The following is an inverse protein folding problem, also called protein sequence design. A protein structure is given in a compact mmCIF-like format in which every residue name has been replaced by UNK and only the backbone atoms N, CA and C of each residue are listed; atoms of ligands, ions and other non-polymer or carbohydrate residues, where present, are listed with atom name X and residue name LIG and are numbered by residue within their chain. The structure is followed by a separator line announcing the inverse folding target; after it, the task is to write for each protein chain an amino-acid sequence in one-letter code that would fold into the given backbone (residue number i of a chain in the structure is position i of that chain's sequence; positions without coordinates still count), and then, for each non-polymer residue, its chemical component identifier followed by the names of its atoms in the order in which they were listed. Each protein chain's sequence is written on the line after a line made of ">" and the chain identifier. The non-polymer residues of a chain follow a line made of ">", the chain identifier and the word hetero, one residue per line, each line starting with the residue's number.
data_IF_112907377269
#
_entry.id   IF_112907377269
#
_cell.length_a   1.000
_cell.length_b   1.000
_cell.length_c   1.000
_cell.angle_alpha   90.00
_cell.angle_beta   90.00
_cell.angle_gamma   90.00
#
_symmetry.space_group_name_H-M   'P 1'
#
loop_
_entity.id
_entity.type
_entity.pdbx_description
1 polymer ?
#
# COMPACT_ATOMS: atom_id res chain seq x y z
N UNK A 1 -11.36 2.51 1.44
CA UNK A 1 -12.38 2.23 2.11
C UNK A 1 -12.24 0.68 2.68
N UNK A 2 -11.96 0.17 2.43
CA UNK A 2 -11.50 -1.45 3.09
C UNK A 2 -11.07 -1.19 4.56
N UNK A 3 -10.14 -0.26 4.38
CA UNK A 3 -9.31 -0.10 6.22
C UNK A 3 -10.25 0.68 7.16
N UNK A 4 -11.23 1.29 6.36
CA UNK A 4 -12.05 2.43 7.13
C UNK A 4 -13.65 1.02 7.74
N UNK A 5 -13.68 0.72 6.75
CA UNK A 5 -14.54 -0.41 7.26
C UNK A 5 -13.95 -1.41 7.94
N UNK A 6 -13.11 -1.93 8.12
CA UNK A 6 -12.55 -3.03 8.80
C UNK A 6 -12.18 -2.12 10.43
N UNK A 7 -11.90 -1.46 10.26
CA UNK A 7 -12.01 -0.63 11.46
C UNK A 7 -13.11 -0.61 12.17
N UNK A 8 -14.24 -0.09 11.59
CA UNK A 8 -15.36 0.36 11.76
C UNK A 8 -16.42 -0.82 12.37
N UNK A 9 -15.93 -2.22 11.45
CA UNK A 9 -16.57 -3.72 11.92
C UNK A 9 -15.96 -4.06 13.63
N UNK A 10 -14.64 -3.59 13.71
CA UNK A 10 -13.88 -3.98 14.93
C UNK A 10 -14.48 -3.16 16.16
N UNK A 11 -14.45 -1.64 16.14
CA UNK A 11 -14.45 -1.03 16.81
C UNK A 11 -15.92 -0.45 17.52
N UNK A 12 -17.12 -0.79 16.45
CA UNK A 12 -18.43 -0.78 16.44
C UNK A 12 -19.30 -1.53 16.47
N UNK A 13 -18.83 -2.74 15.74
CA UNK A 13 -20.16 -3.44 14.77
C UNK A 13 -19.33 -5.27 16.13
N UNK A 14 -18.25 -5.42 17.02
CA UNK A 14 -18.15 -6.45 17.75
C UNK A 14 -17.43 -7.86 16.37
N UNK A 15 -17.12 -7.13 15.61
CA UNK A 15 -16.88 -8.33 14.46
C UNK A 15 -15.63 -8.47 14.73
N UNK A 16 -14.75 -9.58 14.58
CA UNK A 16 -13.34 -9.99 14.55
C UNK A 16 -12.70 -9.89 13.79
N UNK A 17 -11.64 -9.15 12.74
CA UNK A 17 -11.47 -8.99 11.52
C UNK A 17 -9.78 -9.46 11.60
N UNK A 18 -10.08 -10.93 11.19
CA UNK A 18 -8.70 -11.71 11.36
C UNK A 18 -7.52 -11.14 10.46
N UNK A 19 -8.04 -10.92 8.93
CA UNK A 19 -6.60 -10.05 8.30
C UNK A 19 -7.33 -9.37 7.61
N UNK A 20 -6.84 -7.75 7.03
CA UNK A 20 -7.33 -7.15 5.90
C UNK A 20 -5.73 -7.31 5.59
N UNK A 21 -6.11 -7.40 3.67
CA UNK A 21 -5.63 -7.11 2.63
C UNK A 21 -6.07 -6.09 1.84
N UNK A 22 -4.46 -5.14 1.52
CA UNK A 22 -5.10 -4.01 0.55
C UNK A 22 -3.82 -3.82 -0.38
N UNK A 23 -4.42 -3.94 -1.67
CA UNK A 23 -3.28 -3.55 -2.95
C UNK A 23 -3.77 -2.22 -3.64
N UNK A 24 -2.87 -1.25 -3.98
CA UNK A 24 -2.78 -0.31 -4.05
C UNK A 24 -3.14 0.92 -3.61
N UNK A 25 -3.60 0.36 -1.82
CA UNK A 25 -4.27 1.33 -0.96
C UNK A 25 -4.08 3.17 -0.90
N UNK A 26 -4.66 4.04 -0.93
CA UNK A 26 -4.20 5.14 -0.10
C UNK A 26 -3.91 5.50 1.05
N UNK A 27 -3.91 6.70 1.95
CA UNK A 27 -3.85 6.57 3.22
C UNK A 27 -4.93 7.20 3.44
N UNK A 28 -5.72 6.48 4.67
CA UNK A 28 -6.78 6.23 5.24
C UNK A 28 -7.13 6.86 6.23
N UNK A 29 -6.19 7.24 7.26
CA UNK A 29 -6.70 8.40 8.30
C UNK A 29 -5.29 9.14 8.65
N UNK A 30 -5.56 9.89 9.74
CA UNK A 30 -4.55 10.64 10.79
C UNK A 30 -3.83 9.94 11.35
N UNK A 31 -2.98 10.52 12.21
CA UNK A 31 -1.48 9.56 13.46
C UNK A 31 -2.62 8.53 14.52
N UNK A 32 -3.76 8.92 14.43
CA UNK A 32 -4.31 8.22 15.78
C UNK A 32 -5.34 7.63 15.10
N UNK A 33 -5.92 7.23 13.83
CA UNK A 33 -6.45 6.24 13.11
C UNK A 33 -5.82 5.10 12.91
N UNK A 34 -4.26 5.50 12.55
CA UNK A 34 -3.07 4.47 12.20
C UNK A 34 -3.17 4.19 13.62
N UNK A 35 -2.52 4.76 14.56
CA UNK A 35 -2.15 4.09 15.88
C UNK A 35 -3.16 2.92 16.67
N UNK A 36 -4.38 3.43 15.77
CA UNK A 36 -5.54 2.26 16.21
C UNK A 36 -5.28 0.85 15.70
N UNK A 37 -5.50 1.58 14.13
CA UNK A 37 -5.41 0.10 13.37
C UNK A 37 -3.75 -0.85 13.10
N UNK A 38 -2.96 0.00 13.71
CA UNK A 38 -1.97 -1.10 13.97
C UNK A 38 -1.26 -1.96 14.92
N UNK A 39 -2.81 -1.27 16.53
CA UNK A 39 -2.68 -2.46 17.56
C UNK A 39 -3.92 -3.36 16.96
N UNK A 40 -5.09 -3.10 16.72
CA UNK A 40 -6.14 -3.96 16.57
C UNK A 40 -6.17 -4.54 15.72
N UNK A 41 -5.46 -4.53 14.04
CA UNK A 41 -5.80 -4.85 12.79
C UNK A 41 -4.44 -5.78 12.12
N UNK A 42 -4.61 -6.85 11.89
CA UNK A 42 -3.50 -7.65 10.77
C UNK A 42 -3.62 -7.12 9.77
N UNK A 43 -3.05 -5.93 9.44
CA UNK A 43 -3.34 -5.65 8.43
C UNK A 43 -2.17 -5.71 7.28
N UNK A 44 -2.00 -6.13 5.67
CA UNK A 44 -0.74 -6.26 5.15
C UNK A 44 -1.60 -5.38 3.79
N UNK A 45 -0.61 -4.66 3.51
CA UNK A 45 -0.63 -3.84 2.47
C UNK A 45 0.15 -4.36 1.08
N UNK A 46 -0.31 -4.39 0.00
CA UNK A 46 0.82 -4.47 -0.75
C UNK A 46 0.72 -3.21 -1.89
N UNK A 47 1.96 -3.07 -1.61
CA UNK A 47 1.94 -1.93 -3.30
C UNK A 47 3.12 -2.18 -4.02
N UNK A 48 2.66 -2.00 -5.70
CA UNK A 48 3.35 -2.14 -6.58
C UNK A 48 4.38 -1.04 -7.10
N UNK A 49 5.72 -1.15 -7.24
CA UNK A 49 6.98 -0.15 -7.44
C UNK A 49 5.93 1.14 -8.09
N UNK A 50 5.44 1.29 -9.44
CA UNK A 50 4.68 2.00 -10.29
C UNK A 50 4.04 2.62 -9.86
N UNK A 51 3.28 1.89 -8.77
CA UNK A 51 1.73 2.62 -8.22
C UNK A 51 1.59 3.54 -7.14
N UNK A 52 1.25 4.80 -7.60
CA UNK A 52 1.22 6.29 -7.35
C UNK A 52 0.20 6.69 -6.67
N UNK A 53 -0.88 5.88 -6.35
CA UNK A 53 -2.08 5.90 -6.00
C UNK A 53 -2.09 5.98 -3.81
N UNK A 54 -0.92 4.87 -3.37
CA UNK A 54 -0.58 4.73 -1.92
C UNK A 54 0.35 6.17 -1.79
N UNK A 55 0.68 6.92 -2.39
CA UNK A 55 1.15 8.16 -2.44
C UNK A 55 -0.09 9.38 -1.57
N UNK A 56 -1.21 9.19 -1.99
CA UNK A 56 -2.30 10.04 -1.96
C UNK A 56 -3.17 9.88 -0.47
N UNK A 57 -3.35 10.59 -0.08
CA UNK A 57 -3.13 12.30 -0.04
C UNK A 57 -1.57 12.22 0.78
N UNK A 58 -0.95 13.73 0.82
CA UNK A 58 0.20 14.19 0.87
C UNK A 58 0.17 13.48 2.40
N UNK A 59 1.53 13.22 2.69
CA UNK A 59 2.04 12.54 4.49
C UNK A 59 1.69 13.91 5.66
N UNK A 60 1.40 14.75 5.14
CA UNK A 60 1.30 15.83 6.38
C UNK A 60 0.40 15.44 8.02
N UNK A 61 -0.78 14.79 6.97
CA UNK A 61 -2.01 14.60 7.95
C UNK A 61 -2.45 13.24 7.98
N UNK A 62 -1.96 12.49 6.51
CA UNK A 62 -2.61 11.00 6.96
C UNK A 62 -1.62 10.45 6.38
N UNK A 63 -1.87 9.29 7.08
CA UNK A 63 -0.60 7.94 7.62
C UNK A 63 -1.27 7.01 6.96
N UNK A 64 -0.52 5.85 6.56
CA UNK A 64 -0.78 4.41 6.01
C UNK A 64 -0.33 3.88 7.89
N UNK A 65 -1.74 2.49 7.77
CA UNK A 65 -1.67 1.42 8.79
C UNK A 65 -0.87 -0.06 7.91
N UNK A 66 -0.37 -0.76 8.91
CA UNK A 66 -0.21 -2.21 8.41
C UNK A 66 1.04 -1.98 8.18
N UNK A 67 1.21 -3.50 7.64
CA UNK A 67 2.87 -3.88 7.22
C UNK A 67 2.36 -3.55 5.74
N UNK A 68 3.98 -3.06 5.31
CA UNK A 68 4.25 -2.89 3.55
C UNK A 68 4.68 -4.46 3.16
N UNK A 69 4.12 -4.96 2.09
CA UNK A 69 4.63 -5.63 1.11
C UNK A 69 5.19 -5.16 0.14
N UNK A 70 6.08 -4.79 -0.35
CA UNK A 70 6.20 -3.83 -1.47
C UNK A 70 6.95 -5.02 -2.70
N UNK A 71 6.04 -4.78 -3.86
CA UNK A 71 6.35 -5.20 -4.95
C UNK A 71 7.49 -4.74 -6.12
N UNK A 72 8.40 -5.06 -6.13
CA UNK A 72 9.42 -4.46 -6.95
C UNK A 72 9.31 -4.77 -8.38
N UNK A 73 10.18 -3.58 -9.38
CA UNK A 73 9.86 -4.03 -10.95
C UNK A 73 10.35 -5.71 -11.38
N UNK A 74 10.78 -5.95 -10.50
CA UNK A 74 11.62 -7.55 -10.90
C UNK A 74 10.17 -8.87 -10.43
N UNK A 75 9.01 -8.19 -9.87
CA UNK A 75 8.13 -9.41 -9.50
C UNK A 75 8.51 -9.81 -8.10
N UNK A 76 9.86 -9.66 -7.22
CA UNK A 76 10.14 -9.82 -5.93
C UNK A 76 8.98 -9.16 -4.62
N UNK A 77 8.79 -9.89 -4.30
CA UNK A 77 7.90 -9.24 -2.75
C UNK A 77 8.43 -9.45 -1.93
N UNK A 78 9.13 -7.93 -1.47
CA UNK A 78 9.77 -7.53 0.32
C UNK A 78 9.00 -6.81 0.49
N UNK A 79 9.00 -7.61 1.84
CA UNK A 79 8.12 -6.99 3.48
C UNK A 79 9.42 -5.42 3.49
N UNK A 80 9.07 -4.45 3.21
CA UNK A 80 9.69 -3.62 3.70
C UNK A 80 9.26 -2.74 5.69
N UNK A 81 10.04 -2.90 5.95
CA UNK A 81 9.88 -2.19 7.52
C UNK A 81 9.45 -0.97 7.24
N UNK A 82 8.95 -0.08 8.33
CA UNK A 82 8.44 1.25 8.62
C UNK A 82 9.26 1.97 8.04
N UNK A 83 10.91 2.04 7.71
CA UNK A 83 11.42 3.15 7.16
C UNK A 83 12.47 2.70 6.08
N UNK A 84 11.85 2.00 4.98
CA UNK A 84 13.31 1.55 3.46
C UNK A 84 13.68 2.90 2.87
N UNK A 85 14.91 2.88 3.10
CA UNK A 85 15.74 4.26 2.15
C UNK A 85 15.45 3.73 0.68
N UNK A 86 15.17 2.31 0.19
CA UNK A 86 14.38 1.64 -1.18
C UNK A 86 13.58 2.45 -1.57
N UNK A 87 12.41 2.66 -0.62
CA UNK A 87 11.28 3.43 -1.15
C UNK A 87 10.73 4.82 -0.74
N UNK A 88 12.15 5.71 -0.46
CA UNK A 88 12.33 6.42 -0.71
C UNK A 88 12.79 7.46 -1.70
N UNK A 89 13.82 6.43 -2.53
CA UNK A 89 14.39 6.43 -4.06
C UNK A 89 13.85 6.24 -5.07
N UNK A 90 13.16 5.27 -5.01
CA UNK A 90 12.38 4.74 -6.24
C UNK A 90 10.77 6.08 -6.41
N UNK A 91 10.44 6.34 -5.45
CA UNK A 91 9.55 7.39 -5.23
C UNK A 91 9.80 8.85 -5.74
N UNK A 92 10.98 9.08 -4.88
CA UNK A 92 11.53 10.18 -5.48
C UNK A 92 11.72 10.72 -6.87
N UNK A 93 12.49 9.59 -7.93
CA UNK A 93 12.94 9.49 -8.77
C UNK A 93 11.55 9.47 -9.98
N UNK A 94 10.30 8.30 -9.70
CA UNK A 94 9.21 8.39 -10.41
C UNK A 94 7.91 9.49 -9.96
N UNK A 95 8.32 10.32 -8.66
CA UNK A 95 7.61 11.36 -8.63
C UNK A 95 8.05 12.53 -10.18
N UNK A 96 9.59 12.65 -9.51
CA UNK A 96 10.19 13.71 -11.07
C UNK A 96 10.00 13.68 -11.67
N UNK A 97 10.19 12.16 -12.47
CA UNK A 97 9.76 11.80 -13.86
C UNK A 97 8.29 11.99 -14.51
N UNK A 98 7.24 11.82 -13.45
CA UNK A 98 5.91 12.05 -13.77
C UNK A 98 5.76 13.84 -13.79
N UNK A 99 6.47 14.70 -12.45
CA UNK A 99 6.24 15.95 -12.97
C UNK A 99 6.40 16.44 -14.23
N UNK A 100 7.75 16.17 -14.85
CA UNK A 100 8.06 16.19 -15.83
C UNK A 100 7.59 16.00 -17.26
N UNK A 101 7.47 14.75 -17.03
CA UNK A 101 6.23 14.12 -18.29
C UNK A 101 4.84 14.85 -18.52
N UNK A 102 4.09 15.57 -17.64
CA UNK A 102 3.44 16.47 -17.92
C UNK A 102 2.00 14.73 -18.28
N UNK A 103 2.29 13.86 -17.85
CA UNK A 103 1.04 12.92 -18.40
C UNK A 103 0.11 12.44 -17.18
N UNK A 104 -0.69 12.16 -16.77
CA UNK A 104 -1.57 11.87 -15.88
C UNK A 104 -1.94 10.32 -15.88
N UNK A 105 -1.34 9.75 -16.48
CA UNK A 105 -1.31 8.21 -16.39
C UNK A 105 -1.07 7.89 -15.07
N UNK A 106 -1.21 8.31 -14.29
CA UNK A 106 -0.75 8.16 -12.45
C UNK A 106 -1.58 6.56 -12.05
N UNK A 107 -2.97 7.05 -12.92
CA UNK A 107 -4.07 5.58 -12.63
C UNK A 107 -3.86 4.32 -13.41
N UNK A 108 -3.02 4.55 -14.56
CA UNK A 108 -3.16 3.40 -15.16
C UNK A 108 -2.11 2.33 -14.85
N UNK A 109 -1.12 2.83 -13.75
CA UNK A 109 -0.40 1.56 -12.89
C UNK A 109 -0.82 1.12 -11.87
N UNK A 110 -1.90 1.94 -11.61
CA UNK A 110 -3.54 1.06 -10.03
C UNK A 110 -3.70 0.41 -10.87
N UNK A 111 -3.48 -0.53 -11.83
CA UNK A 111 -4.40 -1.24 -12.24
C UNK A 111 -4.05 -3.13 -11.26
N UNK A 112 -5.27 -3.91 -10.80
CA UNK A 112 -5.35 -5.10 -10.34
C UNK A 112 -4.72 -5.95 -10.62
N UNK A 113 -4.84 -6.14 -12.33
CA UNK A 113 -3.85 -7.11 -13.15
C UNK A 113 -2.70 -7.12 -12.88
N UNK A 114 -2.20 -6.54 -12.67
CA UNK A 114 -0.58 -6.25 -12.66
C UNK A 114 -0.01 -6.62 -11.40
N UNK A 115 -1.27 -6.21 -10.00
CA UNK A 115 -0.80 -7.24 -8.76
C UNK A 115 -1.05 -8.28 -8.76
N UNK A 116 -2.37 -9.06 -9.36
CA UNK A 116 -2.44 -10.79 -9.61
C UNK A 116 -0.72 -11.07 -10.22
N UNK A 117 -0.94 -10.50 -11.44
CA UNK A 117 0.33 -10.81 -12.31
C UNK A 117 1.73 -11.31 -11.25
N UNK A 118 1.65 -9.86 -10.82
CA UNK A 118 3.24 -10.31 -10.03
C UNK A 118 3.19 -11.06 -8.44
N UNK A 119 1.83 -11.29 -8.01
CA UNK A 119 1.74 -11.78 -6.78
C UNK A 119 1.72 -13.86 -7.38
N UNK A 120 1.01 -14.05 -8.45
CA UNK A 120 1.22 -15.57 -9.06
C UNK A 120 2.40 -15.68 -9.78
N UNK A 121 3.35 -14.59 -9.96
CA UNK A 121 4.76 -15.44 -10.38
C UNK A 121 5.38 -15.23 -9.30
N UNK A 122 5.29 -14.79 -7.98
CA UNK A 122 6.19 -14.64 -6.77
C UNK A 122 6.05 -16.21 -6.11
N UNK A 123 4.64 -16.74 -6.15
CA UNK A 123 4.63 -17.83 -5.59
C UNK A 123 5.16 -18.96 -6.27
N UNK A 124 5.57 -18.96 -7.73
CA UNK A 124 6.38 -19.88 -8.21
C UNK A 124 7.83 -20.12 -8.31
N UNK A 125 8.57 -19.02 -7.52
CA UNK A 125 9.58 -19.02 -7.44
C UNK A 125 10.14 -19.73 -6.43
N UNK A 126 9.15 -19.75 -5.42
CA UNK A 126 9.42 -20.55 -3.71
C UNK A 126 8.78 -22.05 -3.67
N UNK A 127 9.18 -22.66 -4.68
CA UNK A 127 8.55 -24.25 -5.20
C UNK A 127 9.49 -24.52 -6.37
#
# INVERSE_FOLDING_TARGET
>A
MATILAQRLEFKGGYDVDTLYTYGSPRAGGPKFRAWCDKHLNHQRFVNNNDMVPCVPTFFRWRHSGKCNYIKSTGEVTNLGRWSSERIRDKGTSLLKAMFKGRFDLISDHNINDYIFHLENSSKLDT
#
